data_IF_066713338169
#
_entry.id   IF_066713338169
#
_cell.length_a   1.000
_cell.length_b   1.000
_cell.length_c   1.000
_cell.angle_alpha   90.00
_cell.angle_beta   90.00
_cell.angle_gamma   90.00
#
_symmetry.space_group_name_H-M   'P 1'
#
loop_
_entity.id
_entity.type
_entity.pdbx_description
1 polymer ?
#
# COMPACT_ATOMS: atom_id res chain seq x y z
N UNK A 1 -10.69 14.37 32.42
CA UNK A 1 -10.36 13.40 31.28
C UNK A 1 -9.39 13.29 31.23
N UNK A 2 -8.17 14.02 30.08
CA UNK A 2 -6.54 13.80 30.10
C UNK A 2 -5.62 13.57 31.09
N UNK A 3 -6.56 13.53 32.29
CA UNK A 3 -5.14 13.64 33.33
C UNK A 3 -5.38 12.08 33.65
N UNK A 4 -6.56 11.46 33.20
CA UNK A 4 -6.74 9.83 34.16
C UNK A 4 -6.61 8.63 32.76
N UNK A 5 -6.20 9.33 31.58
CA UNK A 5 -6.19 8.64 30.83
C UNK A 5 -5.47 8.30 29.70
N UNK A 6 -4.25 9.12 29.54
CA UNK A 6 -3.31 9.18 28.80
C UNK A 6 -2.60 8.27 28.07
N UNK A 7 -1.66 7.29 28.86
CA UNK A 7 -0.90 6.30 28.75
C UNK A 7 -1.77 4.92 28.51
N UNK A 8 -2.75 4.95 29.45
CA UNK A 8 -3.60 3.41 29.24
C UNK A 8 -4.14 3.94 27.89
N UNK A 9 -4.74 4.34 27.18
CA UNK A 9 -5.23 4.47 26.56
C UNK A 9 -4.81 3.83 25.00
N UNK A 10 -4.01 4.66 24.83
CA UNK A 10 -2.81 3.93 23.84
C UNK A 10 -2.19 2.53 24.08
N UNK A 11 -1.72 2.01 25.35
CA UNK A 11 -1.69 0.96 25.94
C UNK A 11 -2.78 0.19 25.37
N UNK A 12 -3.96 0.42 25.62
CA UNK A 12 -5.21 -0.32 25.32
C UNK A 12 -5.09 -0.72 23.95
N UNK A 13 -5.19 0.41 23.03
CA UNK A 13 -4.95 0.56 21.74
C UNK A 13 -4.19 -0.96 21.32
N UNK A 14 -3.08 -0.76 21.44
CA UNK A 14 -1.98 -1.95 21.22
C UNK A 14 -2.06 -3.41 22.09
N UNK A 15 -3.15 -3.41 22.85
CA UNK A 15 -3.48 -4.66 23.36
C UNK A 15 -4.86 -4.65 22.81
N UNK A 16 -6.11 -3.90 22.07
CA UNK A 16 -7.03 -4.46 20.98
C UNK A 16 -6.41 -5.04 20.02
N UNK A 17 -5.48 -4.45 19.33
CA UNK A 17 -5.09 -4.39 18.19
C UNK A 17 -4.70 -5.64 18.01
N UNK A 18 -3.52 -6.31 18.93
CA UNK A 18 -2.55 -7.41 19.00
C UNK A 18 -3.19 -8.50 19.07
N UNK A 19 -4.49 -8.33 19.47
CA UNK A 19 -5.38 -9.90 19.31
C UNK A 19 -5.48 -10.38 18.28
N UNK A 20 -5.64 -9.27 16.74
CA UNK A 20 -6.22 -9.81 15.65
C UNK A 20 -4.54 -10.45 15.16
N UNK A 21 -4.40 -12.17 15.19
CA UNK A 21 -3.06 -12.76 14.52
C UNK A 21 -3.24 -12.84 13.09
N UNK A 22 -4.70 -12.74 12.27
CA UNK A 22 -4.67 -13.19 11.04
C UNK A 22 -5.19 -11.55 10.17
N UNK A 23 -3.91 -11.65 9.45
CA UNK A 23 -4.76 -10.19 8.12
C UNK A 23 -5.45 -11.05 7.07
N UNK A 24 -6.61 -9.96 7.04
CA UNK A 24 -7.65 -10.36 6.21
C UNK A 24 -7.08 -10.54 4.39
N UNK A 25 -8.39 -10.92 3.44
CA UNK A 25 -7.81 -11.23 1.76
C UNK A 25 -7.63 -9.89 1.40
N UNK A 26 -8.06 -8.98 1.73
CA UNK A 26 -7.70 -7.89 1.24
C UNK A 26 -6.73 -6.91 1.60
N UNK A 27 -6.12 -7.78 2.84
CA UNK A 27 -4.69 -7.09 3.02
C UNK A 27 -3.39 -7.82 1.90
N UNK A 28 -3.51 -9.13 1.79
CA UNK A 28 -2.81 -9.74 0.73
C UNK A 28 -2.98 -9.41 -0.53
N UNK A 29 -4.17 -9.19 -0.88
CA UNK A 29 -4.53 -8.33 -2.44
C UNK A 29 -3.52 -7.45 -2.74
N UNK A 30 -4.19 -6.37 -1.45
CA UNK A 30 -3.38 -5.03 -1.82
C UNK A 30 -1.43 -5.46 -1.39
N UNK A 31 -1.19 -6.12 -0.70
CA UNK A 31 0.34 -6.35 -0.59
C UNK A 31 1.13 -6.62 -2.17
N UNK A 32 0.03 -7.87 -2.71
CA UNK A 32 0.57 -8.51 -3.96
C UNK A 32 0.36 -7.38 -5.47
N UNK A 33 -0.36 -6.35 -5.23
CA UNK A 33 -0.04 -5.23 -6.23
C UNK A 33 1.35 -4.72 -6.26
N UNK A 34 2.73 -5.08 -5.22
CA UNK A 34 4.02 -4.44 -5.78
C UNK A 34 4.04 -3.04 -5.63
N UNK A 35 3.31 -2.86 -4.65
CA UNK A 35 3.11 -0.91 -4.52
C UNK A 35 4.32 -0.78 -3.39
N UNK A 36 5.37 0.12 -3.92
CA UNK A 36 6.77 0.50 -2.90
C UNK A 36 6.06 1.54 -1.82
N UNK A 37 5.33 2.57 -2.02
CA UNK A 37 5.06 3.19 -1.13
C UNK A 37 3.73 2.95 -0.38
N UNK A 38 3.28 2.69 0.46
CA UNK A 38 2.03 2.45 1.41
C UNK A 38 1.94 3.47 2.44
N UNK A 39 0.68 3.98 2.37
CA UNK A 39 0.50 5.12 3.75
C UNK A 39 -0.70 4.43 4.67
N UNK A 40 -0.74 4.03 6.07
CA UNK A 40 -1.84 3.56 6.67
C UNK A 40 -2.01 4.93 7.84
N UNK A 41 -2.70 4.92 8.13
CA UNK A 41 -3.35 5.14 9.41
C UNK A 41 -4.13 4.00 10.65
N UNK A 42 -3.52 2.67 10.23
CA UNK A 42 -3.69 1.77 10.83
C UNK A 42 -2.72 1.42 11.94
N UNK A 43 -3.19 1.22 13.64
CA UNK A 43 -1.61 0.85 14.22
C UNK A 43 -1.35 -0.34 14.32
N UNK A 44 -2.17 -1.36 13.82
CA UNK A 44 -1.95 -2.51 13.93
C UNK A 44 -0.88 -3.22 12.34
N UNK A 45 -0.43 -4.01 12.93
CA UNK A 45 1.05 -4.99 11.68
C UNK A 45 -0.18 -5.88 10.82
N UNK A 46 -1.20 -5.98 10.43
CA UNK A 46 -2.26 -6.89 9.73
C UNK A 46 -1.25 -6.05 8.03
N UNK A 47 -1.22 -5.48 7.32
CA UNK A 47 -0.75 -4.61 6.18
C UNK A 47 0.89 -5.52 6.07
N UNK A 48 1.60 -4.71 6.88
CA UNK A 48 3.02 -5.47 7.18
C UNK A 48 3.39 -6.90 7.14
N UNK A 49 2.95 -7.50 7.55
CA UNK A 49 2.98 -8.91 7.88
C UNK A 49 2.63 -9.65 6.35
N UNK A 50 1.36 -8.95 5.69
CA UNK A 50 0.40 -9.46 4.57
C UNK A 50 1.65 -8.84 3.41
N UNK A 51 2.38 -7.80 4.00
CA UNK A 51 3.36 -7.05 2.61
C UNK A 51 4.46 -8.18 2.95
N UNK A 52 5.05 -8.31 3.95
CA UNK A 52 6.33 -8.96 4.13
C UNK A 52 6.18 -11.04 3.54
N UNK A 53 4.96 -11.01 3.67
CA UNK A 53 4.78 -12.50 3.01
C UNK A 53 4.17 -12.73 1.81
N UNK A 54 4.12 -11.66 1.13
CA UNK A 54 4.30 -11.15 -0.39
C UNK A 54 5.50 -10.87 -0.93
N UNK A 55 6.27 -10.07 -0.31
CA UNK A 55 7.59 -9.55 -0.65
C UNK A 55 8.73 -10.93 -0.18
N UNK A 56 8.40 -12.05 0.57
CA UNK A 56 9.47 -12.53 1.37
C UNK A 56 10.73 -12.20 1.71
N UNK A 57 10.25 -10.60 2.42
CA UNK A 57 10.81 -10.02 3.14
C UNK A 57 10.37 -9.08 3.93
N UNK A 58 11.26 -8.82 5.19
CA UNK A 58 10.75 -7.15 5.97
C UNK A 58 10.33 -6.21 5.29
N UNK A 59 9.37 -5.74 5.24
CA UNK A 59 8.77 -4.18 4.95
C UNK A 59 9.06 -3.15 5.92
N UNK A 60 10.08 -2.50 5.95
CA UNK A 60 10.36 -1.21 6.74
C UNK A 60 9.21 -0.30 6.73
N UNK A 61 8.96 -0.01 8.33
CA UNK A 61 7.78 0.81 8.89
C UNK A 61 7.65 2.20 9.75
N UNK A 62 8.02 3.33 8.56
CA UNK A 62 8.60 4.68 8.91
C UNK A 62 7.38 5.13 9.84
N UNK A 63 7.73 6.11 11.18
CA UNK A 63 9.39 6.16 11.00
C UNK A 63 9.96 5.92 12.15
N UNK A 64 9.68 4.80 12.10
CA UNK A 64 10.43 3.66 13.39
C UNK A 64 11.61 2.94 12.58
N UNK A 65 11.66 2.30 11.33
CA UNK A 65 12.55 1.93 10.45
C UNK A 65 13.43 2.80 9.62
N UNK A 66 14.57 2.35 9.51
CA UNK A 66 15.01 3.26 7.85
C UNK A 66 15.31 2.36 6.70
N UNK A 67 14.35 2.84 5.92
CA UNK A 67 14.01 2.46 4.44
C UNK A 67 15.89 1.95 3.81
N UNK A 68 15.66 0.93 2.87
CA UNK A 68 16.92 1.41 1.96
C UNK A 68 16.22 1.91 0.63
N UNK A 69 16.84 2.39 0.04
CA UNK A 69 16.99 3.16 -1.34
C UNK A 69 16.08 2.35 -2.31
N UNK A 70 15.45 2.77 -2.64
CA UNK A 70 14.10 1.91 -3.87
C UNK A 70 13.27 0.34 -3.36
N UNK A 71 13.64 0.28 -1.93
CA UNK A 71 12.94 -0.89 -1.10
C UNK A 71 11.30 -0.31 -0.99
N UNK A 72 10.63 -1.42 -0.72
CA UNK A 72 8.95 -1.12 -0.83
C UNK A 72 8.76 -0.41 1.01
N UNK A 73 8.49 0.23 0.98
CA UNK A 73 8.08 0.76 3.04
C UNK A 73 6.56 0.90 3.00
N UNK A 74 6.59 1.05 4.15
CA UNK A 74 5.19 1.57 4.85
C UNK A 74 5.43 2.69 6.11
N UNK A 75 4.34 3.71 5.46
CA UNK A 75 4.22 4.70 6.41
C UNK A 75 2.96 4.71 7.71
N UNK A 76 3.59 5.47 8.61
CA UNK A 76 1.99 5.08 9.41
C UNK A 76 2.28 6.01 10.36
N UNK A 77 0.72 6.98 9.51
CA UNK A 77 0.55 8.40 9.90
C UNK A 77 0.18 8.29 11.14
N UNK A 78 -0.42 7.85 11.93
CA UNK A 78 -1.07 7.97 13.86
C UNK A 78 -0.33 6.96 14.70
N UNK A 79 1.07 6.24 14.20
CA UNK A 79 1.63 5.99 15.54
C UNK A 79 1.37 4.08 15.04
N UNK A 80 2.45 3.78 15.98
CA UNK A 80 2.37 1.88 15.48
C UNK A 80 2.14 0.89 17.33
N UNK A 81 1.73 0.16 16.64
CA UNK A 81 1.18 -0.64 18.12
C UNK A 81 2.62 -1.05 19.23
N UNK A 82 3.49 -1.35 18.25
CA UNK A 82 4.71 -2.25 18.67
C UNK A 82 5.17 -0.78 19.47
N UNK A 83 4.79 1.07 19.16
CA UNK A 83 5.25 1.75 20.35
C UNK A 83 3.91 2.47 20.78
N UNK A 84 3.56 2.44 21.53
CA UNK A 84 2.45 2.87 21.94
C UNK A 84 2.08 4.58 22.39
N UNK A 85 3.83 4.81 22.66
CA UNK A 85 3.87 6.35 23.17
C UNK A 85 3.62 7.33 21.48
N UNK A 86 3.88 6.33 20.46
CA UNK A 86 3.53 6.98 19.19
C UNK A 86 1.87 7.23 19.12
N UNK A 87 1.12 6.30 19.64
CA UNK A 87 -0.34 6.90 19.15
C UNK A 87 -1.03 8.29 19.32
N UNK A 88 -1.68 8.43 17.95
CA UNK A 88 -2.40 9.72 17.83
C UNK A 88 -3.98 9.87 17.43
N UNK A 89 -4.34 9.56 18.97
CA UNK A 89 -5.73 9.86 19.13
C UNK A 89 -6.77 10.55 19.49
N UNK A 90 -6.00 11.17 20.19
CA UNK A 90 -6.67 12.27 21.19
C UNK A 90 -6.23 13.50 20.52
N UNK A 91 -7.43 14.81 20.26
CA UNK A 91 -7.64 15.76 19.41
C UNK A 91 -6.49 16.88 19.78
N UNK A 92 -5.83 16.72 21.45
CA UNK A 92 -4.53 17.08 21.73
C UNK A 92 -2.90 16.25 21.33
N UNK A 93 -3.19 15.53 20.88
CA UNK A 93 -2.43 14.75 19.94
C UNK A 93 -2.27 15.17 18.77
N UNK A 94 -3.69 15.56 17.86
CA UNK A 94 -3.91 15.91 16.82
C UNK A 94 -3.06 17.24 16.91
N UNK A 95 -2.89 18.60 17.74
CA UNK A 95 -2.69 19.55 17.84
C UNK A 95 -1.50 19.39 17.76
N UNK A 96 -0.55 18.52 18.77
CA UNK A 96 0.80 18.02 18.75
C UNK A 96 1.51 17.84 17.66
N UNK A 97 1.15 16.54 17.05
CA UNK A 97 0.99 16.07 15.64
C UNK A 97 1.49 17.21 14.77
N UNK A 98 1.12 18.71 14.66
CA UNK A 98 1.67 19.28 13.82
C UNK A 98 3.20 20.09 13.92
N UNK A 99 3.46 19.60 15.14
CA UNK A 99 5.03 20.03 15.82
C UNK A 99 5.86 18.52 15.08
N UNK A 100 5.48 17.08 15.00
CA UNK A 100 6.60 15.94 15.29
C UNK A 100 6.35 15.54 14.00
N UNK A 101 4.55 15.45 13.38
CA UNK A 101 4.80 14.63 12.39
C UNK A 101 4.66 15.53 10.93
N UNK A 102 5.01 16.60 10.62
CA UNK A 102 5.07 17.37 9.85
C UNK A 102 6.04 16.95 8.46
N UNK A 103 7.27 15.91 8.62
CA UNK A 103 7.85 15.27 7.74
C UNK A 103 7.09 14.21 7.21
N UNK A 104 6.27 13.65 8.02
CA UNK A 104 5.37 12.41 7.33
C UNK A 104 4.29 12.74 6.44
N UNK A 105 4.01 14.31 6.94
CA UNK A 105 3.00 14.90 6.26
C UNK A 105 3.64 15.40 5.13
N UNK A 106 4.99 15.87 4.63
CA UNK A 106 5.77 15.72 3.37
C UNK A 106 5.85 14.70 2.69
N UNK A 107 6.00 13.69 3.14
CA UNK A 107 5.69 12.79 2.23
C UNK A 107 4.51 12.05 1.69
N UNK A 108 3.70 12.49 2.81
CA UNK A 108 2.27 12.19 2.03
C UNK A 108 2.00 13.04 0.61
N UNK A 109 2.43 14.45 0.94
CA UNK A 109 1.92 15.31 -0.04
C UNK A 109 3.24 15.27 -1.33
N UNK A 110 4.21 14.83 -0.94
CA UNK A 110 5.41 14.24 -2.24
C UNK A 110 4.31 13.23 -2.51
N UNK A 111 3.74 11.86 -1.76
CA UNK A 111 2.83 10.92 -2.56
C UNK A 111 1.90 11.53 -3.82
N UNK A 112 0.95 12.36 -3.14
CA UNK A 112 -0.21 13.22 -3.63
C UNK A 112 0.31 13.95 -4.60
N UNK A 113 1.12 14.39 -5.01
CA UNK A 113 2.07 15.09 -6.19
C UNK A 113 2.41 14.19 -7.11
N UNK A 114 3.04 13.15 -6.97
CA UNK A 114 3.71 12.28 -7.89
C UNK A 114 2.80 11.13 -8.16
N UNK A 115 1.92 10.58 -7.56
CA UNK A 115 1.75 9.70 -7.78
C UNK A 115 0.40 9.55 -8.00
N UNK A 116 -0.39 8.30 -8.31
CA UNK A 116 -2.28 8.43 -8.04
C UNK A 116 -2.16 7.30 -7.10
N UNK A 117 -2.73 7.70 -6.34
CA UNK A 117 -3.20 7.07 -4.86
C UNK A 117 -4.25 5.90 -4.80
N UNK A 118 -4.11 4.65 -4.83
CA UNK A 118 -5.29 4.01 -4.41
C UNK A 118 -5.68 4.00 -3.00
N UNK A 119 -6.98 4.12 -2.68
CA UNK A 119 -7.29 4.58 -1.50
C UNK A 119 -8.23 3.58 -0.90
N UNK A 120 -7.72 2.23 0.44
CA UNK A 120 -9.03 0.97 0.31
C UNK A 120 -9.00 1.19 2.08
N UNK A 121 -10.40 0.90 2.37
CA UNK A 121 -10.55 0.56 3.55
C UNK A 121 -10.99 1.95 4.58
N UNK A 122 -10.42 2.82 3.86
CA UNK A 122 -10.59 4.21 4.90
C UNK A 122 -11.69 4.76 4.31
N UNK A 123 -12.25 5.86 5.63
CA UNK A 123 -13.68 6.44 5.24
C UNK A 123 -13.30 8.01 4.62
N UNK A 124 -12.17 8.37 4.30
CA UNK A 124 -11.34 9.45 3.93
C UNK A 124 -12.36 10.69 4.68
N UNK A 125 -12.02 10.12 6.41
CA UNK A 125 -12.25 11.21 7.10
C UNK A 125 -11.43 11.56 8.10
N UNK A 126 -10.14 11.21 7.72
CA UNK A 126 -8.67 11.50 8.84
C UNK A 126 -8.60 12.74 8.38
N UNK A 127 -8.86 13.92 9.51
CA UNK A 127 -8.47 15.10 9.11
C UNK A 127 -7.04 16.00 8.22
N UNK A 128 -5.93 15.11 9.45
CA UNK A 128 -4.66 15.61 8.48
C UNK A 128 -4.32 14.86 7.36
N UNK A 129 -4.93 13.54 6.82
CA UNK A 129 -4.87 13.53 5.75
C UNK A 129 -5.80 14.61 4.75
N UNK A 130 -6.64 15.28 4.65
CA UNK A 130 -7.64 16.03 4.25
C UNK A 130 -6.99 16.85 4.40
N UNK A 131 -6.30 17.22 5.43
CA UNK A 131 -5.40 19.06 5.08
C UNK A 131 -4.57 18.84 4.45
N UNK A 132 -3.69 17.37 4.24
CA UNK A 132 -2.97 17.65 3.26
C UNK A 132 -3.29 17.27 1.89
N UNK A 133 -4.09 16.73 1.65
CA UNK A 133 -4.61 16.79 0.44
C UNK A 133 -5.43 18.11 -0.51
N UNK A 134 -5.72 19.21 0.83
CA UNK A 134 -6.27 20.40 0.28
C UNK A 134 -4.91 21.07 0.10
N UNK A 135 -3.71 21.08 0.91
CA UNK A 135 -2.92 21.81 0.74
C UNK A 135 -1.89 21.59 -0.48
N UNK A 136 -1.96 20.59 -1.05
CA UNK A 136 -2.04 19.79 -2.66
C UNK A 136 -2.46 20.26 -3.63
N UNK A 137 -3.83 20.35 -3.59
CA UNK A 137 -4.73 20.87 -4.56
C UNK A 137 -4.30 22.45 -4.38
N UNK A 138 -4.23 22.72 -3.86
CA UNK A 138 -4.33 24.35 -3.27
C UNK A 138 -2.91 24.53 -4.41
N UNK A 139 -2.02 23.98 -4.23
CA UNK A 139 -0.41 23.79 -4.64
C UNK A 139 -0.42 23.71 -6.14
N UNK A 140 -1.50 22.73 -6.66
CA UNK A 140 -1.72 22.64 -7.90
C UNK A 140 -2.49 23.57 -8.96
N UNK A 141 -3.40 24.22 -8.56
CA UNK A 141 -4.61 25.03 -8.78
C UNK A 141 -3.69 26.62 -9.15
N UNK A 142 -2.68 27.03 -7.92
CA UNK A 142 -1.81 28.12 -7.86
C UNK A 142 -0.72 28.16 -9.30
N UNK A 143 -0.21 26.80 -9.24
CA UNK A 143 0.76 26.49 -10.15
C UNK A 143 0.50 25.89 -11.91
N UNK A 144 -0.97 26.80 -12.23
CA UNK A 144 -1.60 26.39 -13.34
C UNK A 144 -2.04 24.89 -14.02
N UNK A 145 -1.43 24.02 -12.63
CA UNK A 145 -1.74 22.28 -13.10
C UNK A 145 -2.83 21.97 -12.75
N UNK A 146 -3.83 23.23 -12.16
CA UNK A 146 -5.31 22.56 -11.62
C UNK A 146 -6.39 23.03 -12.58
N UNK A 147 -6.27 23.12 -13.46
CA UNK A 147 -7.71 23.06 -14.63
C UNK A 147 -8.67 21.79 -14.32
N UNK A 148 -9.65 21.97 -15.16
CA UNK A 148 -10.53 20.82 -14.89
C UNK A 148 -10.22 19.68 -15.60
N UNK A 149 -9.14 19.60 -16.07
CA UNK A 149 -8.38 19.10 -17.26
C UNK A 149 -7.34 18.21 -16.42
N UNK A 150 -7.36 18.24 -15.02
CA UNK A 150 -6.38 18.14 -14.17
C UNK A 150 -6.65 16.46 -13.53
N UNK A 151 -5.93 15.98 -13.58
CA UNK A 151 -5.61 14.72 -13.46
C UNK A 151 -6.38 14.41 -11.71
N UNK A 152 -6.99 13.73 -11.67
CA UNK A 152 -7.52 13.26 -10.20
C UNK A 152 -6.12 12.60 -9.23
N UNK A 153 -6.36 13.28 -7.99
CA UNK A 153 -5.01 12.59 -7.12
C UNK A 153 -5.13 11.04 -6.57
N UNK A 154 -5.94 10.62 -6.98
CA UNK A 154 -6.47 9.28 -6.94
C UNK A 154 -7.77 8.62 -6.73
N UNK A 155 -8.23 7.51 -6.46
CA UNK A 155 -8.59 6.41 -6.19
C UNK A 155 -9.55 6.16 -5.19
N UNK A 156 -10.47 6.33 -4.37
CA UNK A 156 -11.18 6.07 -3.29
C UNK A 156 -12.03 4.54 -3.22
N UNK A 157 -11.64 3.73 -3.24
CA UNK A 157 -12.73 2.24 -2.85
C UNK A 157 -13.02 2.17 -1.86
N UNK A 158 -14.53 2.36 -1.56
CA UNK A 158 -15.44 2.20 -0.62
C UNK A 158 -16.27 1.12 -0.47
N UNK A 159 -16.65 0.18 0.63
CA UNK A 159 -17.64 -1.08 0.78
C UNK A 159 -19.30 -0.60 0.35
N UNK A 160 -19.44 0.56 1.20
CA UNK A 160 -20.90 1.08 0.50
C UNK A 160 -20.62 2.84 -0.07
N UNK A 161 -21.47 3.01 -0.87
CA UNK A 161 -21.82 4.43 -1.53
C UNK A 161 -21.61 5.21 -0.21
N UNK A 162 -21.17 6.97 -0.34
CA UNK A 162 -20.98 7.87 0.19
C UNK A 162 -21.26 9.46 -0.69
N UNK A 163 -22.73 9.67 -1.18
CA UNK A 163 -23.12 10.56 -1.73
C UNK A 163 -22.47 12.03 -1.40
N UNK A 164 -22.72 12.21 -0.63
CA UNK A 164 -21.78 13.04 0.27
C UNK A 164 -20.36 13.36 -0.04
N UNK A 165 -19.86 12.14 0.45
CA UNK A 165 -18.35 12.70 -0.06
C UNK A 165 -17.80 12.37 -1.06
N UNK A 166 -18.46 11.62 -2.41
CA UNK A 166 -18.53 11.01 -3.67
C UNK A 166 -18.45 13.13 -4.39
N UNK A 167 -19.57 14.24 -3.92
CA UNK A 167 -19.50 15.31 -4.33
C UNK A 167 -19.15 16.42 -3.71
N UNK A 168 -17.91 16.09 -2.05
CA UNK A 168 -17.35 17.26 -1.82
C UNK A 168 -16.05 16.72 -2.74
N UNK A 169 -15.86 15.74 -3.23
CA UNK A 169 -14.49 15.61 -3.78
C UNK A 169 -14.37 15.41 -5.24
N UNK A 170 -15.35 15.84 -5.73
CA UNK A 170 -15.73 15.70 -7.29
C UNK A 170 -14.33 16.33 -8.28
N UNK A 171 -13.96 15.51 -9.08
CA UNK A 171 -12.86 16.15 -9.98
C UNK A 171 -11.30 16.36 -9.30
N UNK A 172 -11.47 15.57 -7.61
CA UNK A 172 -9.74 15.35 -6.61
C UNK A 172 -9.84 14.14 -6.54
N UNK A 173 -10.67 13.30 -6.32
CA UNK A 173 -10.74 11.79 -6.04
C UNK A 173 -11.83 11.02 -6.80
N UNK A 174 -11.62 10.33 -7.51
CA UNK A 174 -12.49 8.91 -7.89
C UNK A 174 -13.24 8.34 -7.15
N UNK A 175 -14.25 8.31 -6.74
CA UNK A 175 -15.02 7.51 -5.49
C UNK A 175 -15.76 6.27 -6.48
N UNK A 176 -15.19 4.91 -5.86
CA UNK A 176 -15.60 3.46 -6.12
C UNK A 176 -16.69 3.41 -4.46
N UNK A 177 -17.52 2.06 -5.26
CA UNK A 177 -18.00 1.45 -4.12
C UNK A 177 -18.65 0.44 -4.66
N UNK A 178 -17.92 -1.03 -3.77
CA UNK A 178 -17.67 -2.42 -3.95
C UNK A 178 -19.63 -2.71 -4.16
N UNK A 179 -20.61 -1.78 -3.21
CA UNK A 179 -21.56 -2.25 -3.38
C UNK A 179 -22.97 -1.03 -3.42
N UNK A 180 -24.00 -0.78 -4.29
CA UNK A 180 -24.70 -0.13 -4.39
C UNK A 180 -25.46 0.09 -3.41
N UNK A 181 -25.99 1.27 -2.99
CA UNK A 181 -27.11 1.87 -2.21
C UNK A 181 -28.05 0.97 -1.52
N UNK A 182 -28.58 0.19 -2.00
CA UNK A 182 -29.83 -0.36 -1.82
C UNK A 182 -29.63 -1.78 -1.62
N UNK A 183 -29.65 -1.91 -0.39
CA UNK A 183 -30.36 -3.77 0.01
C UNK A 183 -30.52 -3.72 1.25
N UNK A 184 -31.73 -4.14 1.79
CA UNK A 184 -32.90 -4.12 2.67
C UNK A 184 -32.72 -5.22 3.94
N UNK A 185 -31.44 -6.10 3.44
CA UNK A 185 -30.87 -6.88 4.37
C UNK A 185 -30.09 -6.64 5.58
N UNK A 186 -30.01 -7.84 6.54
CA UNK A 186 -29.01 -7.66 8.06
C UNK A 186 -27.64 -7.02 7.65
N UNK A 187 -27.71 -5.74 8.44
CA UNK A 187 -26.38 -4.92 7.92
C UNK A 187 -24.98 -5.68 8.10
N UNK A 188 -25.17 -6.91 9.05
CA UNK A 188 -23.57 -7.49 8.96
C UNK A 188 -23.38 -8.18 7.79
N UNK A 189 -24.39 -8.91 7.07
CA UNK A 189 -24.49 -9.67 6.14
C UNK A 189 -24.17 -8.79 4.72
N UNK A 190 -24.58 -7.82 4.84
CA UNK A 190 -24.51 -6.95 3.92
C UNK A 190 -22.99 -6.10 4.02
N UNK A 191 -22.22 -6.41 5.15
CA UNK A 191 -20.82 -5.82 5.83
C UNK A 191 -20.02 -7.11 4.56
N UNK A 192 -20.68 -7.76 4.74
CA UNK A 192 -19.85 -9.40 4.27
C UNK A 192 -19.86 -9.61 2.60
N UNK A 193 -20.71 -9.25 2.26
CA UNK A 193 -20.99 -9.10 0.91
C UNK A 193 -20.10 -8.29 0.27
N UNK A 194 -20.06 -7.07 0.98
CA UNK A 194 -19.55 -5.52 0.30
C UNK A 194 -18.01 -6.21 0.76
N UNK A 195 -17.28 -6.70 1.27
CA UNK A 195 -16.14 -7.06 1.64
C UNK A 195 -15.84 -7.99 0.51
N UNK A 196 -16.41 -8.49 0.47
CA UNK A 196 -15.93 -9.94 -0.53
C UNK A 196 -15.87 -9.34 -2.07
N UNK A 197 -16.90 -8.81 -2.06
CA UNK A 197 -16.74 -7.73 -3.62
C UNK A 197 -15.68 -6.80 -3.40
N UNK A 198 -15.69 -6.54 -2.36
CA UNK A 198 -13.99 -5.18 -2.74
C UNK A 198 -13.11 -6.19 -2.78
N UNK A 199 -13.04 -7.90 -2.29
CA UNK A 199 -11.86 -8.60 -2.50
C UNK A 199 -11.71 -9.33 -3.72
N UNK A 200 -13.06 -9.55 -4.64
CA UNK A 200 -12.87 -9.67 -5.92
C UNK A 200 -12.72 -8.64 -6.87
N UNK A 201 -12.41 -7.33 -6.27
CA UNK A 201 -12.33 -6.01 -7.19
C UNK A 201 -10.95 -5.81 -7.28
N UNK A 202 -10.26 -6.19 -5.57
CA UNK A 202 -9.07 -6.32 -5.72
C UNK A 202 -8.06 -6.92 -6.31
N UNK A 203 -8.83 -8.23 -6.65
CA UNK A 203 -8.03 -9.81 -6.81
C UNK A 203 -7.82 -9.11 -8.74
N UNK A 204 -8.83 -8.56 -9.43
CA UNK A 204 -9.29 -8.14 -10.56
C UNK A 204 -7.77 -6.90 -11.07
N UNK A 205 -7.54 -6.05 -10.01
CA UNK A 205 -6.87 -5.23 -9.92
C UNK A 205 -5.43 -5.54 -9.68
N UNK A 206 -5.39 -6.88 -9.33
CA UNK A 206 -4.09 -6.78 -8.79
C UNK A 206 -3.73 -8.06 -10.34
N UNK A 207 -4.84 -8.96 -10.69
CA UNK A 207 -4.44 -9.41 -12.36
C UNK A 207 -4.24 -8.55 -13.04
N UNK A 208 -4.44 -7.33 -13.09
CA UNK A 208 -4.09 -6.17 -14.05
C UNK A 208 -2.66 -5.45 -13.96
N UNK A 209 -2.79 -5.46 -12.63
CA UNK A 209 -1.07 -5.06 -12.06
C UNK A 209 0.23 -6.23 -11.95
N UNK A 210 -0.32 -7.19 -12.36
CA UNK A 210 0.58 -8.33 -12.17
C UNK A 210 1.31 -8.64 -13.37
N UNK A 211 2.81 -7.96 -13.01
CA UNK A 211 4.25 -7.91 -14.03
C UNK A 211 4.31 -9.69 -14.45
N UNK A 212 5.27 -9.35 -15.59
CA UNK A 212 5.79 -10.58 -16.08
C UNK A 212 6.29 -11.75 -15.41
N UNK A 213 6.44 -11.65 -13.77
CA UNK A 213 7.53 -12.31 -12.82
C UNK A 213 7.57 -13.91 -13.06
N UNK A 214 6.57 -14.41 -13.82
CA UNK A 214 7.13 -15.72 -14.44
C UNK A 214 7.45 -15.88 -15.57
N UNK A 215 7.91 -15.26 -16.55
CA UNK A 215 8.77 -15.10 -17.84
C UNK A 215 9.52 -16.07 -17.68
N UNK A 216 10.52 -16.25 -16.77
CA UNK A 216 12.25 -16.70 -16.34
C UNK A 216 11.93 -18.22 -15.46
N UNK A 217 10.93 -17.94 -14.31
CA UNK A 217 10.24 -19.33 -13.93
C UNK A 217 10.07 -20.81 -14.79
N UNK A 218 11.21 -21.53 -14.33
CA UNK A 218 10.86 -22.80 -15.50
C UNK A 218 9.46 -23.69 -14.51
N UNK A 219 9.01 -23.24 -13.77
CA UNK A 219 7.94 -23.63 -13.14
C UNK A 219 6.75 -23.19 -14.04
N UNK A 220 6.85 -22.26 -14.87
CA UNK A 220 5.49 -21.08 -15.51
C UNK A 220 5.82 -21.25 -16.97
N UNK A 221 6.84 -22.90 -17.58
CA UNK A 221 7.20 -22.60 -18.31
C UNK A 221 6.10 -23.19 -19.85
N UNK A 222 5.01 -23.70 -19.09
CA UNK A 222 4.02 -24.35 -20.19
C UNK A 222 3.13 -23.36 -20.30
N UNK A 223 3.15 -21.88 -19.88
CA UNK A 223 2.11 -20.80 -20.08
C UNK A 223 2.74 -20.19 -21.73
N UNK A 224 4.08 -20.76 -22.06
CA UNK A 224 5.12 -19.91 -22.75
C UNK A 224 4.62 -20.32 -23.79
N UNK A 225 4.50 -19.55 -25.22
CA UNK A 225 4.85 -20.08 -26.09
C UNK A 225 6.02 -20.38 -26.91
N UNK A 226 6.35 -20.39 -27.93
CA UNK A 226 7.77 -20.89 -28.87
C UNK A 226 8.52 -20.24 -28.60
N UNK A 227 8.11 -18.88 -29.11
CA UNK A 227 9.44 -17.61 -29.27
C UNK A 227 9.85 -17.35 -27.65
N UNK A 228 8.45 -17.45 -26.58
CA UNK A 228 9.12 -16.66 -24.69
C UNK A 228 9.76 -17.99 -24.64
N UNK A 229 9.06 -19.17 -25.03
CA UNK A 229 9.77 -20.46 -23.90
C UNK A 229 12.01 -20.57 -24.42
N UNK A 230 12.10 -20.24 -25.93
CA UNK A 230 13.35 -19.96 -26.36
C UNK A 230 14.17 -18.41 -25.33
N UNK A 231 13.67 -17.75 -25.22
CA UNK A 231 14.09 -16.63 -24.49
C UNK A 231 14.27 -17.17 -23.14
N UNK A 232 13.23 -17.43 -22.25
CA UNK A 232 13.26 -17.96 -21.31
C UNK A 232 13.96 -19.01 -20.86
N UNK A 233 14.39 -19.55 -21.85
CA UNK A 233 15.64 -20.83 -21.41
C UNK A 233 17.24 -20.16 -21.91
N UNK A 234 17.36 -19.54 -22.46
CA UNK A 234 18.62 -18.77 -22.35
C UNK A 234 18.79 -17.90 -21.51
N UNK A 235 17.67 -17.05 -21.01
CA UNK A 235 17.46 -16.12 -20.02
C UNK A 235 18.30 -17.02 -18.15
N UNK A 236 17.53 -18.04 -18.26
CA UNK A 236 17.67 -19.18 -17.22
C UNK A 236 19.50 -19.47 -17.27
N UNK A 237 19.91 -19.96 -18.38
CA UNK A 237 21.19 -20.23 -18.80
C UNK A 237 21.83 -18.36 -18.26
N UNK A 238 21.67 -17.65 -19.03
CA UNK A 238 22.72 -16.34 -18.65
C UNK A 238 22.58 -15.95 -17.21
N UNK A 239 21.40 -16.62 -16.27
CA UNK A 239 21.25 -16.41 -15.06
C UNK A 239 22.29 -16.64 -14.33
N UNK A 240 22.41 -18.77 -14.92
CA UNK A 240 23.21 -19.44 -14.33
C UNK A 240 25.00 -18.94 -14.53
N UNK A 241 25.41 -18.85 -15.64
CA UNK A 241 26.44 -18.02 -16.32
C UNK A 241 26.78 -16.91 -14.91
N UNK A 242 25.98 -16.08 -14.95
CA UNK A 242 26.16 -14.71 -13.93
C UNK A 242 26.32 -15.58 -12.35
N UNK A 243 25.87 -16.31 -11.96
CA UNK A 243 25.91 -17.06 -11.06
C UNK A 243 27.58 -17.53 -10.39
N UNK A 244 28.02 -18.58 -11.45
CA UNK A 244 29.30 -19.08 -11.72
C UNK A 244 30.71 -18.30 -12.00
N UNK A 245 30.24 -16.89 -12.92
CA UNK A 245 31.43 -15.81 -12.79
C UNK A 245 31.43 -15.17 -11.69
N UNK A 246 31.40 -15.48 -10.50
CA UNK A 246 31.51 -14.76 -9.29
C UNK A 246 32.41 -13.47 -9.32
N UNK A 247 31.80 -12.13 -8.55
CA UNK A 247 31.87 -11.67 -8.28
C UNK A 247 31.87 -9.92 -9.01
N UNK A 248 31.93 -10.16 -9.84
CA UNK A 248 32.02 -8.48 -10.93
C UNK A 248 30.26 -7.60 -10.69
N UNK A 249 30.46 -6.83 -9.47
CA UNK A 249 28.62 -5.98 -9.04
C UNK A 249 28.55 -5.27 -10.98
N UNK A 250 29.55 -4.81 -11.82
CA UNK A 250 28.99 -4.78 -12.95
C UNK A 250 27.84 -5.44 -13.64
N UNK A 251 27.59 -6.47 -13.62
CA UNK A 251 26.32 -7.14 -14.06
C UNK A 251 25.27 -7.68 -13.10
N UNK A 252 25.30 -7.29 -11.89
CA UNK A 252 23.89 -6.80 -10.88
C UNK A 252 23.19 -6.64 -11.18
N UNK A 253 22.95 -5.59 -12.24
CA UNK A 253 21.48 -4.70 -12.84
C UNK A 253 20.84 -5.36 -13.54
N UNK A 254 21.41 -6.76 -14.49
CA UNK A 254 21.29 -7.72 -15.29
C UNK A 254 20.65 -8.62 -14.46
N UNK A 255 21.37 -9.50 -13.53
CA UNK A 255 20.84 -10.64 -12.57
C UNK A 255 19.36 -10.01 -11.47
N UNK A 256 19.30 -8.51 -11.25
CA UNK A 256 18.15 -8.04 -10.82
C UNK A 256 17.39 -7.90 -11.60
N UNK A 257 17.24 -7.79 -12.41
CA UNK A 257 16.17 -7.91 -14.09
C UNK A 257 15.70 -9.66 -14.22
N UNK A 258 16.80 -10.06 -14.39
CA UNK A 258 16.05 -12.01 -14.27
C UNK A 258 15.74 -11.95 -13.06
N UNK A 259 15.92 -11.87 -12.45
CA UNK A 259 15.41 -12.39 -10.87
C UNK A 259 14.06 -11.96 -10.42
N UNK A 260 13.78 -10.34 -11.23
CA UNK A 260 12.63 -10.04 -10.81
C UNK A 260 12.00 -10.44 -12.05
N UNK A 261 11.91 -11.06 -13.43
CA UNK A 261 11.17 -11.97 -13.84
C UNK A 261 11.08 -13.39 -13.34
N UNK A 262 11.09 -13.65 -12.34
CA UNK A 262 11.14 -15.00 -12.06
C UNK A 262 12.42 -16.14 -11.99
N UNK A 263 13.28 -15.58 -12.03
CA UNK A 263 14.70 -16.09 -12.48
C UNK A 263 15.58 -16.81 -11.03
N UNK A 264 15.31 -17.75 -10.97
CA UNK A 264 16.37 -18.69 -9.44
C UNK A 264 17.54 -18.35 -9.52
N UNK A 265 18.50 -17.60 -8.68
CA UNK A 265 19.89 -17.77 -9.04
C UNK A 265 20.08 -19.45 -8.78
N UNK A 266 21.52 -20.10 -9.17
CA UNK A 266 21.97 -21.26 -8.54
C UNK A 266 22.28 -20.89 -7.05
N UNK A 267 22.05 -21.80 -6.44
CA UNK A 267 22.33 -22.08 -4.81
C UNK A 267 23.79 -21.90 -4.67
N UNK A 268 23.91 -20.48 -3.94
CA UNK A 268 26.04 -20.20 -3.76
C UNK A 268 26.20 -21.92 -2.83
N UNK A 269 27.51 -22.37 -3.00
CA UNK A 269 28.01 -23.71 -2.62
C UNK A 269 27.88 -22.93 -1.18
#
# INVERSE_FOLDING_TARGET
>A
MHRELGPALSEKVSEITSRTRRYALAHSLLATLGCTEVVTTNYDDLYERAAADAAHATVPVLPFDDPRPRTPWVLKMHGDRRDPASIVLTRSHMVGYDSRSRPLGSIVQALLLTRHLLVVGASMTDDNFLRLAHEVLAFRTSSGRGSDAAAPLGTVVTLTPNLAKQRLWTGRFDHLSATDEQNDGNPKARAGAAARLLAIFLDAVAMHAATARHLVDARYGYLLDGSDRAVAAASRELLTLLGTTGGDDRWAPLREALVALGGTPPATP
#
